data_IF_393334064680
#
_entry.id   IF_393334064680
#
_cell.length_a   1.000
_cell.length_b   1.000
_cell.length_c   1.000
_cell.angle_alpha   90.00
_cell.angle_beta   90.00
_cell.angle_gamma   90.00
#
_symmetry.space_group_name_H-M   'P 1'
#
loop_
_entity.id
_entity.type
_entity.pdbx_description
1 polymer ?
#
# COMPACT_ATOMS: atom_id res chain seq x y z
N UNK A 1 -34.88 12.83 -32.52
CA UNK A 1 -34.55 12.34 -31.10
C UNK A 1 -33.16 13.20 -30.78
N UNK A 2 -33.38 14.57 -30.15
CA UNK A 2 -32.56 15.67 -30.04
C UNK A 2 -32.07 15.23 -28.51
N UNK A 3 -30.95 15.53 -28.40
CA UNK A 3 -30.38 15.44 -26.56
C UNK A 3 -30.18 16.80 -26.41
N UNK A 4 -30.48 16.89 -25.21
CA UNK A 4 -30.65 18.64 -24.68
C UNK A 4 -29.76 18.00 -23.47
N UNK A 5 -28.48 18.92 -23.95
CA UNK A 5 -27.39 18.83 -22.67
C UNK A 5 -27.98 20.07 -21.81
N UNK A 6 -28.83 20.47 -20.72
CA UNK A 6 -28.77 21.59 -20.04
C UNK A 6 -27.62 21.53 -19.23
N UNK A 7 -26.82 23.08 -19.63
CA UNK A 7 -25.94 23.65 -18.34
C UNK A 7 -26.91 25.25 -18.27
N UNK A 8 -27.24 25.38 -17.29
CA UNK A 8 -27.78 26.59 -16.73
C UNK A 8 -26.99 26.85 -15.86
N UNK A 9 -26.82 28.40 -16.73
CA UNK A 9 -25.47 29.80 -15.29
C UNK A 9 -26.31 30.85 -15.84
N UNK A 10 -26.72 31.36 -14.21
CA UNK A 10 -27.32 32.30 -14.38
C UNK A 10 -26.53 33.38 -13.16
N UNK A 11 -25.46 34.14 -13.32
CA UNK A 11 -25.03 34.92 -12.45
C UNK A 11 -25.19 36.25 -12.15
N UNK A 12 -25.69 36.65 -10.80
CA UNK A 12 -25.25 38.19 -10.52
C UNK A 12 -24.90 38.44 -9.04
N UNK A 13 -24.68 38.98 -8.62
CA UNK A 13 -23.56 39.33 -7.60
C UNK A 13 -24.06 39.97 -6.30
N UNK A 14 -23.43 39.05 -4.88
CA UNK A 14 -23.77 39.86 -3.95
C UNK A 14 -23.56 38.45 -2.76
N UNK A 15 -22.07 38.13 -2.22
CA UNK A 15 -21.52 37.64 -1.32
C UNK A 15 -21.60 36.28 -1.52
N UNK A 16 -20.78 35.92 -2.98
CA UNK A 16 -20.75 35.04 -3.85
C UNK A 16 -20.30 33.17 -3.25
N UNK A 17 -20.94 32.88 -2.57
CA UNK A 17 -20.43 31.09 -2.23
C UNK A 17 -20.81 30.82 -4.09
N UNK A 18 -19.65 30.96 -4.85
CA UNK A 18 -19.79 30.44 -6.03
C UNK A 18 -20.42 28.67 -5.90
N UNK A 19 -21.73 28.58 -6.28
CA UNK A 19 -22.41 27.21 -6.17
C UNK A 19 -21.58 26.19 -7.21
N UNK A 20 -20.62 25.32 -6.92
CA UNK A 20 -19.80 24.30 -7.91
C UNK A 20 -21.00 24.19 -8.26
N UNK A 21 -20.80 23.34 -9.76
CA UNK A 21 -21.37 22.49 -10.34
C UNK A 21 -21.60 20.98 -9.65
N UNK A 22 -21.95 19.96 -10.71
CA UNK A 22 -22.11 18.46 -10.20
C UNK A 22 -21.83 18.05 -11.77
N UNK A 23 -21.08 16.71 -11.63
CA UNK A 23 -20.90 15.66 -13.29
C UNK A 23 -21.25 14.63 -12.43
N UNK A 24 -22.62 14.25 -13.46
CA UNK A 24 -23.05 12.87 -13.47
C UNK A 24 -23.36 12.12 -14.57
N UNK A 25 -22.65 11.52 -14.77
CA UNK A 25 -22.43 10.24 -16.00
C UNK A 25 -22.63 8.52 -15.30
N UNK A 26 -24.40 8.62 -15.80
CA UNK A 26 -25.11 6.97 -15.58
C UNK A 26 -24.78 6.40 -16.93
N UNK A 27 -24.60 6.55 -18.57
CA UNK A 27 -24.26 6.23 -19.21
C UNK A 27 -22.57 6.00 -19.72
N UNK A 28 -22.33 6.35 -21.29
CA UNK A 28 -21.39 5.98 -22.09
C UNK A 28 -21.05 7.65 -22.25
N UNK A 29 -20.14 8.50 -21.76
CA UNK A 29 -20.33 10.07 -21.66
C UNK A 29 -18.41 10.31 -21.31
N UNK A 30 -18.12 11.91 -21.83
CA UNK A 30 -17.50 12.53 -21.32
C UNK A 30 -17.86 14.17 -21.17
N UNK A 31 -17.23 14.41 -19.94
CA UNK A 31 -17.26 16.30 -19.36
C UNK A 31 -15.61 16.62 -19.68
N UNK A 32 -15.53 17.93 -19.28
CA UNK A 32 -14.18 18.54 -19.26
C UNK A 32 -13.78 18.66 -17.96
N UNK A 33 -12.71 19.21 -18.14
CA UNK A 33 -12.12 19.08 -16.41
C UNK A 33 -12.59 20.43 -15.80
N UNK A 34 -12.48 20.64 -14.56
CA UNK A 34 -12.81 21.66 -13.86
C UNK A 34 -12.97 21.86 -12.33
N UNK A 35 -13.50 23.11 -11.98
CA UNK A 35 -13.88 23.14 -10.61
C UNK A 35 -15.67 22.76 -10.12
N UNK A 36 -15.72 21.23 -9.58
CA UNK A 36 -16.64 21.20 -9.16
C UNK A 36 -16.95 20.40 -7.63
N UNK A 37 -18.67 20.90 -7.20
CA UNK A 37 -18.53 20.13 -6.53
C UNK A 37 -18.56 18.47 -5.92
N UNK A 38 -19.46 18.06 -6.58
CA UNK A 38 -19.49 16.36 -7.08
C UNK A 38 -19.43 15.70 -8.58
N UNK A 39 -18.28 14.57 -8.68
CA UNK A 39 -17.97 13.97 -9.90
C UNK A 39 -18.59 12.47 -9.59
N UNK A 40 -19.86 12.26 -10.65
CA UNK A 40 -20.43 11.02 -10.04
C UNK A 40 -20.21 10.00 -11.66
N UNK A 41 -19.62 9.15 -11.69
CA UNK A 41 -19.31 8.29 -12.83
C UNK A 41 -20.00 6.48 -12.16
N UNK A 42 -21.41 6.59 -12.85
CA UNK A 42 -22.21 4.95 -12.75
C UNK A 42 -21.84 4.29 -14.05
N UNK A 43 -21.74 5.12 -15.09
CA UNK A 43 -21.43 4.34 -16.44
C UNK A 43 -20.78 4.28 -17.04
N UNK A 44 -19.92 4.73 -18.19
CA UNK A 44 -18.93 4.41 -18.70
C UNK A 44 -18.35 6.04 -18.93
N UNK A 45 -17.46 6.60 -18.06
CA UNK A 45 -17.54 8.21 -17.79
C UNK A 45 -15.47 8.54 -18.66
N UNK A 46 -15.45 9.62 -19.35
CA UNK A 46 -13.93 10.24 -19.42
C UNK A 46 -13.90 11.65 -19.10
N UNK A 47 -13.16 12.10 -18.32
CA UNK A 47 -12.57 13.21 -18.24
C UNK A 47 -11.16 14.05 -18.72
N UNK A 48 -12.03 14.87 -19.70
CA UNK A 48 -10.67 15.29 -20.43
C UNK A 48 -9.93 16.78 -19.33
N UNK A 49 -8.46 16.60 -18.74
CA UNK A 49 -8.21 17.91 -18.37
C UNK A 49 -8.71 17.61 -16.46
N UNK A 50 -7.60 18.51 -15.41
CA UNK A 50 -7.91 18.60 -14.47
C UNK A 50 -8.97 18.60 -13.87
N UNK A 51 -9.29 17.80 -12.72
CA UNK A 51 -10.37 17.84 -11.76
C UNK A 51 -10.20 18.60 -10.77
N UNK A 52 -10.82 19.13 -9.74
CA UNK A 52 -10.89 19.69 -8.65
C UNK A 52 -12.34 19.71 -8.49
N UNK A 53 -12.42 18.81 -7.24
CA UNK A 53 -13.79 18.44 -6.54
C UNK A 53 -13.83 18.20 -4.55
N UNK A 54 -14.97 18.43 -4.08
CA UNK A 54 -15.44 17.74 -2.67
C UNK A 54 -15.42 16.39 -3.22
N UNK A 55 -16.30 15.67 -4.13
CA UNK A 55 -16.11 14.07 -4.15
C UNK A 55 -16.19 13.85 -5.58
N UNK A 56 -15.05 12.47 -5.78
CA UNK A 56 -15.20 12.04 -7.30
C UNK A 56 -15.69 10.49 -6.31
N UNK A 57 -16.76 10.42 -7.25
CA UNK A 57 -17.49 9.16 -6.86
C UNK A 57 -16.99 8.13 -8.30
N UNK A 58 -16.87 7.00 -8.25
CA UNK A 58 -16.85 5.91 -9.47
C UNK A 58 -17.21 4.65 -9.41
N UNK A 59 -18.37 4.11 -9.26
CA UNK A 59 -18.85 2.78 -9.26
C UNK A 59 -18.65 2.08 -10.59
N UNK A 60 -18.96 2.81 -12.12
CA UNK A 60 -18.79 1.98 -13.41
C UNK A 60 -17.42 2.34 -13.87
N UNK A 61 -16.85 2.70 -14.96
CA UNK A 61 -15.52 2.64 -15.72
C UNK A 61 -15.47 4.06 -15.91
N UNK A 62 -14.20 4.87 -15.28
CA UNK A 62 -14.06 6.27 -14.89
C UNK A 62 -12.62 6.09 -15.28
N UNK A 63 -12.63 7.37 -16.24
CA UNK A 63 -10.82 7.68 -16.78
C UNK A 63 -10.71 9.28 -16.74
N UNK A 64 -9.88 9.61 -15.95
CA UNK A 64 -9.45 11.24 -15.83
C UNK A 64 -8.16 11.45 -16.40
N UNK A 65 -8.23 11.80 -17.59
CA UNK A 65 -7.03 12.38 -18.45
C UNK A 65 -6.69 13.84 -18.47
N UNK A 66 -6.26 13.54 -16.48
CA UNK A 66 -5.56 14.91 -16.06
C UNK A 66 -5.39 14.37 -14.36
N UNK A 67 -5.10 15.35 -13.49
CA UNK A 67 -4.63 15.23 -12.20
C UNK A 67 -6.05 15.14 -11.67
N UNK A 68 -5.81 14.96 -10.21
CA UNK A 68 -7.25 14.98 -9.61
C UNK A 68 -7.14 15.89 -8.15
N UNK A 69 -7.89 16.71 -7.68
CA UNK A 69 -7.52 17.06 -6.53
C UNK A 69 -9.06 16.72 -5.59
N UNK A 70 -9.01 16.78 -4.68
CA UNK A 70 -10.32 15.94 -3.93
C UNK A 70 -10.33 15.48 -2.61
N UNK A 71 -11.43 16.14 -1.48
CA UNK A 71 -11.88 15.98 -0.17
C UNK A 71 -11.56 14.56 -0.37
N UNK A 72 -12.35 13.54 -1.14
CA UNK A 72 -12.91 12.19 -1.31
C UNK A 72 -12.88 12.03 -2.65
N UNK A 73 -11.95 10.75 -2.91
CA UNK A 73 -12.08 9.77 -4.11
C UNK A 73 -12.04 8.49 -3.75
N UNK A 74 -13.78 8.21 -4.16
CA UNK A 74 -13.85 6.97 -4.11
C UNK A 74 -14.50 5.64 -5.21
N UNK A 75 -13.44 4.60 -5.64
CA UNK A 75 -13.83 4.21 -6.87
C UNK A 75 -13.78 2.63 -6.30
N UNK A 76 -15.44 1.71 -6.67
CA UNK A 76 -15.59 0.85 -6.29
C UNK A 76 -15.77 -0.22 -7.60
N UNK A 77 -15.83 0.46 -8.90
CA UNK A 77 -16.07 0.03 -9.84
C UNK A 77 -14.22 0.16 -10.92
N UNK A 78 -14.29 0.26 -12.23
CA UNK A 78 -13.12 0.67 -12.94
C UNK A 78 -12.34 2.09 -13.03
N UNK A 79 -11.19 2.23 -12.78
CA UNK A 79 -10.93 3.72 -12.42
C UNK A 79 -9.50 3.60 -13.18
N UNK A 80 -9.37 4.46 -14.48
CA UNK A 80 -7.87 5.26 -14.34
C UNK A 80 -7.74 6.93 -14.41
N UNK A 81 -6.56 7.03 -13.67
CA UNK A 81 -6.14 8.64 -13.70
C UNK A 81 -4.84 8.66 -13.85
N UNK A 82 -4.69 9.65 -15.20
CA UNK A 82 -3.11 9.43 -16.03
C UNK A 82 -2.76 10.33 -15.13
N UNK A 83 -3.01 11.23 -14.36
CA UNK A 83 -1.94 11.92 -13.65
C UNK A 83 -1.73 12.36 -12.11
N UNK A 84 -1.84 12.61 -11.70
CA UNK A 84 -1.23 12.82 -9.76
C UNK A 84 -2.69 12.59 -8.92
N UNK A 85 -3.21 11.91 -8.24
CA UNK A 85 -4.48 11.79 -7.27
C UNK A 85 -3.51 12.62 -5.92
N UNK A 86 -4.52 13.31 -5.77
CA UNK A 86 -4.27 14.73 -4.66
C UNK A 86 -5.45 14.64 -3.49
N UNK A 87 -5.98 13.98 -2.48
CA UNK A 87 -6.58 13.27 -1.84
C UNK A 87 -7.08 13.56 -0.79
N UNK A 88 -7.86 13.99 0.54
CA UNK A 88 -7.76 14.08 1.69
C UNK A 88 -8.16 12.20 2.48
N UNK A 89 -9.15 11.79 1.53
CA UNK A 89 -9.38 10.26 1.63
C UNK A 89 -9.32 9.89 0.09
N UNK A 90 -8.66 8.85 0.32
CA UNK A 90 -9.10 7.99 -1.00
C UNK A 90 -9.38 6.12 -1.00
N UNK A 91 -10.45 6.05 -1.40
CA UNK A 91 -10.97 4.57 -1.32
C UNK A 91 -10.84 4.05 -2.45
N UNK A 92 -10.14 2.83 -2.30
CA UNK A 92 -10.61 1.56 -3.86
C UNK A 92 -11.24 0.77 -3.66
N UNK A 93 -11.78 -0.11 -3.84
CA UNK A 93 -12.47 -1.31 -4.07
C UNK A 93 -12.42 -2.06 -4.70
N UNK A 94 -12.61 -1.25 -6.53
CA UNK A 94 -12.45 -1.96 -7.34
C UNK A 94 -10.86 -2.39 -7.62
N UNK A 95 -11.20 -2.04 -9.04
CA UNK A 95 -9.59 -2.05 -10.00
C UNK A 95 -9.00 -0.82 -10.17
N UNK A 96 -8.31 0.02 -9.37
CA UNK A 96 -7.72 1.48 -9.91
C UNK A 96 -6.39 1.58 -10.65
N UNK A 97 -6.29 2.10 -11.16
CA UNK A 97 -4.78 2.47 -11.71
C UNK A 97 -4.34 4.54 -11.95
N UNK A 98 -3.64 4.32 -10.77
CA UNK A 98 -3.15 5.68 -10.89
C UNK A 98 -1.68 6.03 -11.25
N UNK A 99 -1.47 6.65 -12.77
CA UNK A 99 -0.43 6.42 -13.58
C UNK A 99 1.01 7.26 -12.81
N UNK A 100 0.44 8.42 -12.25
CA UNK A 100 1.42 8.92 -11.21
C UNK A 100 1.83 8.84 -9.89
N UNK A 101 1.59 9.98 -9.01
CA UNK A 101 1.78 10.02 -7.55
C UNK A 101 0.34 9.87 -6.72
N UNK A 102 0.03 9.23 -6.11
CA UNK A 102 -0.99 8.97 -5.12
C UNK A 102 -0.82 10.34 -3.60
N UNK A 103 -1.05 11.13 -3.73
CA UNK A 103 -0.82 11.72 -1.99
C UNK A 103 -2.16 11.68 -1.26
N UNK A 104 -2.01 11.55 -0.23
CA UNK A 104 -3.14 11.26 0.88
C UNK A 104 -3.02 11.62 2.19
N UNK A 105 -4.19 11.75 2.75
CA UNK A 105 -3.73 11.81 4.38
C UNK A 105 -4.63 10.00 4.49
N UNK A 106 -5.43 9.63 4.29
CA UNK A 106 -5.88 8.06 4.38
C UNK A 106 -6.03 7.51 2.97
N UNK A 107 -5.59 6.44 2.96
CA UNK A 107 -5.82 5.88 1.68
C UNK A 107 -6.12 3.96 2.13
N UNK A 108 -7.55 3.64 1.35
CA UNK A 108 -8.28 2.34 1.82
C UNK A 108 -8.27 1.66 0.58
N UNK A 109 -7.78 0.35 0.49
CA UNK A 109 -7.31 -0.19 -0.54
C UNK A 109 -7.98 -1.67 -0.71
N UNK A 110 -9.17 -2.08 -0.86
CA UNK A 110 -10.12 -3.28 -0.66
C UNK A 110 -9.90 -3.96 -1.67
N UNK A 111 -9.82 -3.62 -2.98
CA UNK A 111 -9.63 -4.35 -4.02
C UNK A 111 -8.12 -4.06 -5.05
N UNK A 112 -7.82 -4.13 -6.29
CA UNK A 112 -6.60 -3.55 -7.19
C UNK A 112 -6.51 -2.74 -6.82
N UNK A 113 -5.05 -1.88 -6.35
CA UNK A 113 -4.56 -0.59 -6.84
C UNK A 113 -3.00 -0.60 -7.02
N UNK A 114 -3.03 -0.04 -8.61
CA UNK A 114 -1.97 0.24 -9.18
C UNK A 114 -1.28 1.41 -9.35
N UNK A 115 -0.07 1.87 -8.74
CA UNK A 115 0.56 3.01 -8.80
C UNK A 115 1.58 3.00 -9.28
N UNK A 116 1.85 3.54 -10.33
CA UNK A 116 3.41 3.83 -11.41
C UNK A 116 4.22 4.77 -10.60
N UNK A 117 3.80 6.13 -10.09
CA UNK A 117 4.65 6.71 -9.12
C UNK A 117 4.91 5.99 -7.48
N UNK A 118 5.16 7.38 -7.00
CA UNK A 118 4.94 7.45 -5.88
C UNK A 118 3.69 7.07 -4.70
N UNK A 119 3.15 6.69 -3.48
CA UNK A 119 2.43 6.86 -2.87
C UNK A 119 2.74 7.49 -1.48
N UNK A 120 2.37 8.81 -1.57
CA UNK A 120 2.80 9.57 -0.10
C UNK A 120 1.35 9.74 0.16
N UNK A 121 1.47 8.88 1.84
CA UNK A 121 0.33 8.69 2.05
C UNK A 121 0.14 8.62 3.95
N UNK A 122 0.10 9.57 4.66
CA UNK A 122 0.05 9.23 6.48
C UNK A 122 -0.85 7.94 6.96
N UNK A 123 -1.61 7.92 6.30
CA UNK A 123 -2.17 5.83 6.33
C UNK A 123 -2.78 5.50 5.58
N UNK A 124 -1.89 4.34 5.70
CA UNK A 124 -2.74 3.65 4.34
C UNK A 124 -3.13 2.11 4.82
N UNK A 125 -4.04 1.59 4.21
CA UNK A 125 -4.50 0.60 5.10
C UNK A 125 -5.01 -0.44 3.79
N UNK A 126 -4.51 -1.84 3.68
CA UNK A 126 -4.69 -2.84 2.82
C UNK A 126 -5.33 -3.97 3.04
N UNK A 127 -6.23 -4.57 2.17
CA UNK A 127 -6.81 -5.59 2.77
C UNK A 127 -6.85 -6.64 1.19
N UNK A 128 -7.16 -5.50 0.26
CA UNK A 128 -6.95 -6.20 -1.10
C UNK A 128 -5.31 -6.27 -1.80
N UNK A 129 -5.41 -6.29 -3.00
CA UNK A 129 -3.59 -6.71 -3.75
C UNK A 129 -3.19 -4.77 -4.04
N UNK A 130 -2.38 -3.91 -3.82
CA UNK A 130 -1.07 -3.30 -3.94
C UNK A 130 -0.30 -3.61 -4.66
N UNK A 131 -0.18 -2.49 -5.91
CA UNK A 131 1.30 -2.20 -6.01
C UNK A 131 1.59 -0.94 -6.20
N UNK A 132 2.73 -0.42 -5.75
CA UNK A 132 3.50 0.75 -6.31
C UNK A 132 4.44 0.55 -6.99
N UNK A 133 4.83 0.76 -7.60
CA UNK A 133 6.38 0.77 -8.71
C UNK A 133 7.06 1.61 -8.06
N UNK A 134 6.79 2.84 -7.84
CA UNK A 134 7.94 4.11 -7.20
C UNK A 134 8.38 3.95 -5.46
N UNK A 135 8.01 4.47 -4.99
CA UNK A 135 8.09 4.34 -3.22
C UNK A 135 6.68 4.45 -2.45
N UNK A 136 7.34 4.02 -1.33
CA UNK A 136 5.73 4.54 -0.05
C UNK A 136 5.92 5.03 1.06
N UNK A 137 6.03 6.65 1.32
CA UNK A 137 6.34 7.16 2.34
C UNK A 137 4.93 7.61 2.96
N UNK A 138 4.91 7.29 4.33
CA UNK A 138 3.92 7.40 5.28
C UNK A 138 4.06 7.48 7.09
N UNK A 139 3.22 7.65 7.84
CA UNK A 139 3.03 7.35 8.83
C UNK A 139 2.69 5.64 9.55
N UNK A 140 1.75 5.61 8.86
CA UNK A 140 1.37 4.21 9.17
C UNK A 140 1.05 3.70 8.30
N UNK A 141 1.10 2.10 7.78
CA UNK A 141 0.84 1.25 7.01
C UNK A 141 0.36 -0.34 7.73
N UNK A 142 -0.89 -0.44 7.38
CA UNK A 142 -1.58 -1.45 8.05
C UNK A 142 -1.96 -2.55 6.83
N UNK A 143 -1.36 -3.82 6.58
CA UNK A 143 -1.81 -4.64 5.09
C UNK A 143 -1.98 -6.33 5.73
N UNK A 144 -3.40 -6.73 5.68
CA UNK A 144 -3.54 -7.47 5.90
C UNK A 144 -3.80 -8.38 4.35
N UNK A 145 -3.57 -8.00 3.44
CA UNK A 145 -4.04 -8.40 1.89
C UNK A 145 -2.05 -8.70 1.01
N UNK A 146 -1.89 -8.26 -0.37
CA UNK A 146 -0.95 -8.43 -0.61
C UNK A 146 -0.44 -6.39 -0.84
N UNK A 147 0.95 -6.26 -0.83
CA UNK A 147 1.70 -5.46 -0.48
C UNK A 147 2.99 -5.46 -1.83
N UNK A 148 2.85 -4.57 -2.70
CA UNK A 148 4.54 -4.52 -3.44
C UNK A 148 4.65 -2.99 -3.66
N UNK A 149 5.95 -2.78 -3.61
CA UNK A 149 6.82 -2.12 -3.61
C UNK A 149 7.85 -2.08 -4.25
N UNK A 150 8.28 -1.35 -5.17
CA UNK A 150 9.13 -1.21 -6.61
C UNK A 150 9.86 -0.36 -5.71
N UNK A 151 10.20 0.46 -4.87
CA UNK A 151 10.66 1.78 -4.70
C UNK A 151 11.05 1.45 -3.32
N UNK A 152 11.64 2.17 -2.63
CA UNK A 152 11.95 2.13 -1.42
C UNK A 152 10.53 2.65 -0.71
N UNK A 153 10.38 2.35 1.02
CA UNK A 153 9.59 2.65 1.76
C UNK A 153 10.19 3.27 3.37
N UNK A 154 9.39 5.07 3.24
CA UNK A 154 10.07 5.13 4.75
C UNK A 154 8.59 5.36 5.68
N UNK A 155 8.50 4.85 6.58
CA UNK A 155 7.07 5.05 7.46
C UNK A 155 7.56 5.00 8.73
N UNK A 156 6.44 5.59 9.90
CA UNK A 156 6.90 5.69 11.00
C UNK A 156 6.39 3.57 11.91
N UNK A 157 5.69 3.08 10.89
CA UNK A 157 5.05 1.64 11.71
C UNK A 157 4.32 1.42 9.77
N UNK A 158 4.81 -0.44 10.00
CA UNK A 158 4.41 -1.27 9.19
C UNK A 158 3.65 -2.35 9.90
N UNK A 159 2.42 -2.38 9.77
CA UNK A 159 2.08 -3.75 10.62
C UNK A 159 1.48 -4.46 9.25
N UNK A 160 2.02 -6.09 9.02
CA UNK A 160 1.85 -6.53 7.36
C UNK A 160 1.40 -8.42 8.42
N UNK A 161 -0.07 -8.32 7.81
CA UNK A 161 -0.09 -9.63 8.10
C UNK A 161 -0.77 -10.86 6.76
N UNK A 162 0.04 -10.88 5.91
CA UNK A 162 0.28 -11.11 4.08
C UNK A 162 1.07 -11.19 3.54
N UNK A 163 1.15 -10.78 2.41
CA UNK A 163 2.11 -10.97 1.37
C UNK A 163 2.98 -9.74 1.15
N UNK A 164 4.33 -9.34 1.57
CA UNK A 164 4.99 -8.28 1.75
C UNK A 164 6.27 -8.27 0.40
N UNK A 165 6.57 -7.37 -0.56
CA UNK A 165 7.64 -7.63 -1.43
C UNK A 165 7.71 -5.85 -0.82
N UNK A 166 9.09 -5.95 -0.88
CA UNK A 166 9.82 -4.26 -1.42
C UNK A 166 10.81 -4.48 -2.03
N UNK A 167 11.62 -4.46 -3.21
CA UNK A 167 12.32 -4.80 -4.06
C UNK A 167 13.68 -3.42 -3.19
N UNK A 168 13.11 -2.35 -3.06
CA UNK A 168 14.60 -1.08 -2.39
C UNK A 168 14.76 -1.54 -1.09
N UNK A 169 14.98 -0.06 -0.67
CA UNK A 169 14.95 -0.50 1.26
C UNK A 169 13.83 -0.33 1.85
N UNK A 170 13.72 -0.67 3.00
CA UNK A 170 12.64 -0.48 3.96
C UNK A 170 13.32 0.69 5.12
N UNK A 171 12.63 1.92 5.66
CA UNK A 171 13.28 2.18 6.49
C UNK A 171 11.91 2.35 7.40
N UNK A 172 12.02 1.88 8.45
CA UNK A 172 11.14 2.18 9.90
C UNK A 172 11.13 2.39 11.07
N UNK A 173 10.38 3.19 11.96
CA UNK A 173 10.64 2.99 13.07
C UNK A 173 9.92 1.34 13.87
N UNK A 174 8.64 1.00 13.50
CA UNK A 174 7.84 0.12 14.35
C UNK A 174 8.21 -1.12 12.85
N UNK A 175 8.35 -2.01 12.91
CA UNK A 175 8.26 -3.31 12.01
C UNK A 175 7.15 -3.93 12.86
N UNK A 176 6.39 -4.59 12.59
CA UNK A 176 5.38 -6.08 13.20
C UNK A 176 4.88 -6.93 11.34
N UNK A 177 5.31 -8.20 11.19
CA UNK A 177 5.13 -9.07 10.66
C UNK A 177 4.65 -10.25 10.71
N UNK A 178 3.46 -10.43 10.24
CA UNK A 178 2.84 -12.32 10.65
C UNK A 178 3.39 -12.69 8.96
N UNK A 179 3.86 -13.36 8.92
CA UNK A 179 4.33 -14.14 7.72
C UNK A 179 2.94 -14.91 7.37
N UNK A 180 2.26 -14.38 6.04
CA UNK A 180 1.06 -15.48 5.58
C UNK A 180 1.22 -15.57 3.93
N UNK A 181 2.34 -15.53 3.31
CA UNK A 181 2.90 -15.49 2.05
C UNK A 181 4.28 -15.54 2.09
N UNK A 182 4.86 -16.06 0.77
CA UNK A 182 6.14 -15.21 0.72
C UNK A 182 6.62 -13.63 0.50
N UNK A 183 7.42 -13.22 0.89
CA UNK A 183 8.06 -12.04 1.71
C UNK A 183 9.25 -11.82 1.68
N UNK A 184 9.50 -10.97 0.67
CA UNK A 184 10.86 -10.49 0.44
C UNK A 184 10.97 -8.64 1.29
N UNK A 185 12.04 -8.48 1.60
CA UNK A 185 12.55 -7.04 1.47
C UNK A 185 14.13 -7.52 1.74
N UNK A 186 14.69 -6.43 0.57
CA UNK A 186 16.32 -6.43 0.41
C UNK A 186 16.94 -5.81 1.05
N UNK A 187 16.31 -4.40 1.58
CA UNK A 187 17.35 -4.28 3.22
C UNK A 187 16.31 -3.80 4.21
N UNK A 188 16.66 -3.80 5.93
CA UNK A 188 15.32 -3.54 6.79
C UNK A 188 16.33 -3.12 7.34
N UNK A 189 16.00 -1.48 7.77
CA UNK A 189 16.39 -0.38 8.88
C UNK A 189 15.89 0.33 9.25
N UNK A 190 15.58 -0.35 11.23
CA UNK A 190 14.41 0.23 11.92
C UNK A 190 14.99 0.50 13.75
N UNK A 191 13.89 0.53 14.12
CA UNK A 191 14.07 0.71 15.54
C UNK A 191 13.73 -0.51 16.26
N UNK A 192 12.29 -1.06 16.04
CA UNK A 192 12.16 -2.58 16.83
C UNK A 192 11.75 -3.22 15.21
N UNK A 193 12.08 -4.52 15.46
CA UNK A 193 11.73 -5.25 13.96
C UNK A 193 10.96 -6.39 14.63
N UNK A 194 10.10 -6.88 14.46
CA UNK A 194 9.43 -8.02 14.78
C UNK A 194 8.69 -8.77 13.45
N UNK A 195 9.77 -9.84 12.96
CA UNK A 195 9.13 -10.66 12.28
C UNK A 195 8.67 -12.23 12.65
N UNK A 196 7.33 -12.57 12.91
CA UNK A 196 6.80 -13.72 13.49
C UNK A 196 6.29 -14.54 11.98
N UNK A 197 6.37 -15.90 12.54
CA UNK A 197 5.15 -17.03 11.83
C UNK A 197 4.06 -16.92 12.00
N UNK A 198 3.00 -16.38 10.82
CA UNK A 198 1.59 -16.43 10.77
C UNK A 198 0.95 -17.83 11.44
N UNK A 199 -0.18 -17.35 12.05
CA UNK A 199 -0.95 -18.42 12.04
C UNK A 199 -1.28 -19.42 11.56
N UNK A 200 -1.33 -20.39 10.97
CA UNK A 200 -2.04 -21.41 9.97
C UNK A 200 -2.97 -21.42 10.76
N UNK A 201 -4.13 -21.28 10.72
CA UNK A 201 -5.14 -21.46 11.06
C UNK A 201 -6.42 -21.54 9.93
N UNK A 202 -6.34 -22.66 9.69
CA UNK A 202 -7.64 -23.02 8.55
C UNK A 202 -6.89 -24.22 7.30
N UNK A 203 -5.86 -24.90 7.29
CA UNK A 203 -5.78 -25.57 6.27
C UNK A 203 -5.04 -27.18 7.12
N UNK A 204 -5.61 -27.94 7.93
CA UNK A 204 -5.40 -29.61 7.39
C UNK A 204 -4.82 -29.87 6.31
N UNK A 205 -5.19 -29.84 5.29
CA UNK A 205 -4.59 -30.00 3.87
C UNK A 205 -2.83 -29.16 3.79
N UNK A 206 -2.54 -28.03 4.58
CA UNK A 206 -1.65 -27.39 4.07
C UNK A 206 -0.37 -28.02 5.15
N UNK A 207 -0.96 -28.40 6.15
CA UNK A 207 0.25 -29.31 7.41
C UNK A 207 0.40 -30.37 6.51
N UNK A 208 -0.11 -31.41 5.61
CA UNK A 208 -0.07 -32.52 5.09
C UNK A 208 1.10 -31.81 3.80
N UNK A 209 0.63 -30.80 3.27
CA UNK A 209 1.50 -30.38 1.70
C UNK A 209 3.07 -30.02 2.52
N UNK A 210 2.84 -29.44 4.03
CA UNK A 210 3.84 -29.42 4.42
C UNK A 210 5.23 -30.24 5.02
N UNK A 211 4.42 -31.94 5.32
CA UNK A 211 5.12 -32.69 5.15
C UNK A 211 5.24 -33.61 4.08
N UNK A 212 5.18 -33.47 2.80
CA UNK A 212 5.64 -33.59 1.31
C UNK A 212 6.80 -32.80 0.81
N UNK A 213 6.62 -30.85 1.13
CA UNK A 213 7.10 -30.36 0.46
C UNK A 213 7.66 -29.32 2.15
N UNK A 214 8.71 -29.24 2.31
CA UNK A 214 9.20 -28.61 3.34
C UNK A 214 8.99 -26.76 2.47
N UNK A 215 8.31 -26.19 3.14
CA UNK A 215 8.04 -24.92 2.88
C UNK A 215 9.14 -24.13 2.98
N UNK A 216 9.85 -23.37 1.77
CA UNK A 216 11.33 -22.86 2.26
C UNK A 216 10.78 -21.01 3.77
N UNK A 217 12.05 -20.78 4.16
CA UNK A 217 11.27 -19.46 4.70
C UNK A 217 10.53 -18.91 4.21
N UNK A 218 9.87 -18.11 5.07
CA UNK A 218 8.89 -17.64 4.27
C UNK A 218 8.75 -16.25 4.01
N UNK A 219 9.64 -15.25 4.72
CA UNK A 219 10.18 -14.01 4.85
C UNK A 219 11.58 -14.42 4.44
N UNK A 220 12.63 -13.31 3.70
CA UNK A 220 13.79 -13.03 2.73
C UNK A 220 13.84 -12.11 2.94
N UNK A 221 15.74 -10.93 3.48
CA UNK A 221 16.46 -10.04 3.28
C UNK A 221 17.41 -10.86 3.06
N UNK A 222 18.23 -9.50 2.76
CA UNK A 222 19.67 -9.43 2.41
C UNK A 222 20.35 -8.65 3.84
N UNK A 223 19.73 -8.27 4.15
CA UNK A 223 20.62 -7.20 5.39
C UNK A 223 19.23 -6.62 6.51
N UNK A 224 19.11 -6.69 7.72
CA UNK A 224 18.36 -6.31 8.51
C UNK A 224 18.88 -5.79 9.51
N UNK A 225 18.65 -4.44 9.61
CA UNK A 225 19.23 -3.81 10.99
C UNK A 225 18.91 -2.26 11.37
N UNK A 226 18.83 -2.96 13.70
CA UNK A 226 17.89 -2.63 14.13
C UNK A 226 18.42 -2.17 15.70
N UNK A 227 17.82 -2.14 16.53
CA UNK A 227 18.11 -1.82 17.88
C UNK A 227 17.38 -2.84 18.66
N UNK A 228 16.07 -3.44 18.37
CA UNK A 228 15.85 -4.71 18.65
C UNK A 228 15.35 -5.61 17.98
N UNK A 229 15.66 -6.44 17.38
CA UNK A 229 15.15 -7.69 16.40
C UNK A 229 14.81 -8.76 17.36
N UNK A 230 13.73 -9.17 16.26
CA UNK A 230 12.80 -10.21 16.70
C UNK A 230 12.36 -11.60 15.59
N UNK A 231 12.96 -12.43 15.26
CA UNK A 231 12.96 -12.88 13.83
C UNK A 231 12.72 -14.48 14.05
N UNK A 232 11.64 -15.04 13.52
CA UNK A 232 11.16 -15.73 13.20
C UNK A 232 11.03 -16.83 11.95
N UNK A 233 11.11 -17.53 10.80
CA UNK A 233 11.08 -18.08 9.71
C UNK A 233 11.12 -16.96 8.68
N UNK A 234 12.38 -16.59 9.26
CA UNK A 234 13.32 -15.64 8.32
C UNK A 234 14.62 -16.13 7.64
N UNK A 235 14.78 -16.02 6.21
CA UNK A 235 16.66 -16.33 5.76
C UNK A 235 16.93 -14.79 5.78
N UNK A 236 18.17 -14.56 6.13
CA UNK A 236 18.87 -13.28 6.18
C UNK A 236 20.73 -13.42 5.67
N UNK A 237 20.94 -12.93 5.10
CA UNK A 237 22.32 -12.60 5.07
C UNK A 237 23.31 -11.95 6.50
N UNK A 238 23.17 -10.98 6.32
CA UNK A 238 23.32 -10.27 7.93
C UNK A 238 22.29 -9.91 8.62
N UNK A 239 22.29 -9.93 9.84
CA UNK A 239 21.32 -9.45 11.11
C UNK A 239 22.09 -8.41 11.96
N UNK A 240 22.18 -6.80 12.02
CA UNK A 240 22.97 -6.30 13.04
C UNK A 240 21.88 -5.43 14.18
N UNK A 241 22.43 -5.68 15.21
CA UNK A 241 21.60 -4.86 15.84
C UNK A 241 21.46 -4.19 17.85
N UNK A 242 21.63 -3.77 18.37
CA UNK A 242 21.85 -3.90 20.06
C UNK A 242 21.54 -5.49 20.77
N UNK A 243 19.52 -5.97 20.82
CA UNK A 243 19.75 -7.16 21.17
C UNK A 243 18.69 -7.73 20.00
N UNK A 244 19.36 -9.06 19.82
CA UNK A 244 19.03 -9.32 18.52
C UNK A 244 18.16 -11.27 19.65
N UNK A 245 16.95 -11.49 19.24
CA UNK A 245 16.46 -12.74 18.85
C UNK A 245 16.28 -13.56 17.84
N UNK A 246 16.70 -15.01 17.76
CA UNK A 246 16.38 -15.37 16.59
C UNK A 246 16.09 -16.43 16.95
N UNK A 247 14.37 -17.17 16.64
CA UNK A 247 13.88 -18.13 16.68
C UNK A 247 13.50 -19.34 15.41
N UNK A 248 12.53 -20.33 15.94
CA UNK A 248 12.08 -21.14 15.02
C UNK A 248 12.54 -21.02 13.70
N UNK A 249 12.71 -21.55 12.57
CA UNK A 249 12.58 -21.74 11.25
C UNK A 249 13.42 -20.15 10.42
N UNK A 250 15.02 -20.26 11.39
CA UNK A 250 15.89 -18.77 10.81
C UNK A 250 16.95 -19.60 10.63
N UNK A 251 17.29 -19.21 9.32
CA UNK A 251 18.63 -19.25 9.00
C UNK A 251 19.34 -18.15 8.62
N UNK A 252 19.97 -17.91 9.22
CA UNK A 252 21.15 -16.22 9.06
C UNK A 252 22.55 -16.70 8.87
N UNK A 253 23.25 -16.07 7.98
CA UNK A 253 24.53 -15.91 7.97
C UNK A 253 25.12 -15.21 9.08
N UNK A 254 25.29 -14.10 8.96
CA UNK A 254 26.31 -13.35 9.85
C UNK A 254 25.19 -12.53 10.93
N UNK A 255 25.35 -12.96 12.33
CA UNK A 255 25.01 -11.91 13.49
C UNK A 255 25.88 -10.70 14.04
N UNK A 256 25.66 -9.93 13.93
CA UNK A 256 26.49 -8.86 14.55
C UNK A 256 25.71 -8.01 15.76
N UNK A 257 25.91 -8.36 16.81
CA UNK A 257 25.63 -7.75 18.04
C UNK A 257 26.27 -7.07 19.26
N UNK A 258 25.78 -6.04 19.43
CA UNK A 258 26.37 -5.03 20.95
C UNK A 258 26.02 -5.66 22.20
N UNK A 259 24.69 -5.77 22.18
CA UNK A 259 23.83 -5.95 23.72
C UNK A 259 24.15 -7.24 23.77
N UNK A 260 23.08 -8.13 22.70
CA UNK A 260 22.65 -9.55 23.92
C UNK A 260 22.15 -9.96 21.91
N UNK A 261 22.71 -11.63 21.81
CA UNK A 261 21.93 -12.18 20.81
C UNK A 261 21.48 -13.62 21.94
N UNK A 262 19.94 -14.19 21.63
CA UNK A 262 19.34 -15.20 22.17
C UNK A 262 18.82 -16.04 20.54
N UNK A 263 19.46 -17.02 20.49
CA UNK A 263 19.09 -18.18 19.49
C UNK A 263 18.18 -18.80 19.95
N UNK A 264 17.32 -19.66 19.84
CA UNK A 264 16.66 -20.66 20.50
C UNK A 264 15.28 -21.53 19.60
N UNK A 265 15.37 -22.28 19.96
CA UNK A 265 13.82 -23.20 19.02
C UNK A 265 14.33 -23.72 17.54
N UNK A 266 15.70 -23.88 17.82
CA UNK A 266 16.64 -24.43 16.71
C UNK A 266 16.78 -23.66 15.44
N UNK A 267 16.73 -22.25 15.64
CA UNK A 267 17.67 -20.86 14.88
C UNK A 267 18.74 -21.17 14.77
N UNK A 268 19.15 -21.22 13.40
CA UNK A 268 20.54 -21.22 12.81
C UNK A 268 21.37 -20.10 12.32
N UNK A 269 22.22 -19.94 12.97
CA UNK A 269 23.27 -18.54 12.54
C UNK A 269 24.51 -19.26 12.52
N UNK A 270 25.24 -18.93 10.87
CA UNK A 270 26.40 -19.42 10.56
C UNK A 270 27.63 -18.67 11.15
N UNK A 271 27.44 -17.74 11.62
CA UNK A 271 28.96 -16.61 11.95
C UNK A 271 28.26 -15.23 13.21
N UNK A 272 28.71 -15.33 14.25
CA UNK A 272 28.42 -14.38 15.43
C UNK A 272 29.46 -14.20 15.48
N UNK A 273 29.17 -12.16 15.51
CA UNK A 273 30.16 -11.09 16.46
C UNK A 273 29.83 -10.50 17.13
N UNK A 274 30.65 -9.93 17.94
CA UNK A 274 29.78 -9.29 18.97
C UNK A 274 30.95 -8.17 18.69
N UNK A 275 30.10 -6.66 19.04
CA UNK A 275 30.61 -5.62 18.00
C UNK A 275 31.10 -4.58 19.85
#
# INVERSE_FOLDING_TARGET
MEKENMTNGNVQTGGTTVKKGSIKMAGAGQAGGGDYDEVKIAGSGKIVGDVTCNELSSSGSGKVEGDVTAEKVSISGSGRVLGNVNAKYFKVSGSTKVDKTLTAEEAKASGALKIEGDAKVKQLHVSGSIHVVGGVYGELVDCSGDLKIGGNAEVEKLDVNGALRIDGSLNVGELNIRVNGNSRVKEIGGEKITIKQGSVIGNFVMRMVKSFFPTTNTFTAEMIEGDEIYLEDTTAQIVRGNKIFIGKGCSIGTVEYKDSLEVVDGGKVEKETKL
#
